data_IF_486645418120
#
_entry.id   IF_486645418120
#
_cell.length_a   1.000
_cell.length_b   1.000
_cell.length_c   1.000
_cell.angle_alpha   90.00
_cell.angle_beta   90.00
_cell.angle_gamma   90.00
#
_symmetry.space_group_name_H-M   'P 1'
#
loop_
_entity.id
_entity.type
_entity.pdbx_description
1 polymer ?
#
# COMPACT_ATOMS: atom_id res chain seq x y z
N UNK A 1 1.90 -15.14 11.18
CA UNK A 1 2.49 -13.93 10.84
C UNK A 1 3.33 -13.69 10.01
N UNK A 2 2.97 -13.02 8.78
CA UNK A 2 3.60 -12.72 7.11
C UNK A 2 4.75 -11.43 7.18
N UNK A 3 5.70 -11.60 7.51
CA UNK A 3 6.77 -10.72 7.48
C UNK A 3 7.38 -9.71 6.08
N UNK A 4 6.82 -10.74 5.04
CA UNK A 4 7.50 -10.62 3.46
C UNK A 4 6.70 -10.77 2.39
N UNK A 5 6.54 -9.55 1.80
CA UNK A 5 4.91 -10.00 0.69
C UNK A 5 5.84 -9.57 -0.59
N UNK A 6 5.12 -10.10 -1.64
CA UNK A 6 6.11 -9.80 -3.20
C UNK A 6 4.92 -9.16 -3.93
N UNK A 7 4.43 -7.85 -4.53
CA UNK A 7 3.54 -7.62 -5.47
C UNK A 7 4.48 -7.35 -7.15
N UNK A 8 4.54 -8.08 -8.09
CA UNK A 8 4.98 -7.92 -8.58
C UNK A 8 4.12 -7.33 -10.06
N UNK A 9 2.92 -6.09 -9.88
CA UNK A 9 1.94 -5.40 -10.48
C UNK A 9 2.01 -4.27 -10.34
N UNK A 10 2.59 -3.60 -11.52
CA UNK A 10 2.35 -2.30 -12.36
C UNK A 10 1.39 -1.52 -11.63
N UNK A 11 1.33 -0.27 -11.36
CA UNK A 11 0.33 0.55 -11.04
C UNK A 11 -1.15 0.13 -11.75
N UNK A 12 -0.41 0.30 -13.23
CA UNK A 12 -1.52 0.49 -13.86
C UNK A 12 -2.37 -1.02 -13.99
N UNK A 13 -1.84 -2.32 -13.88
CA UNK A 13 -2.05 -3.43 -13.87
C UNK A 13 -3.38 -3.69 -12.08
N UNK A 14 -2.41 -2.60 -11.37
CA UNK A 14 -3.83 -2.66 -10.17
C UNK A 14 -4.81 -1.92 -10.21
N UNK A 15 -4.66 -0.96 -11.19
CA UNK A 15 -5.94 0.22 -11.10
C UNK A 15 -6.71 -0.69 -11.92
N UNK A 16 -6.22 -1.35 -12.99
CA UNK A 16 -7.49 -2.21 -13.61
C UNK A 16 -8.16 -3.22 -13.38
N UNK A 17 -7.35 -3.81 -12.59
CA UNK A 17 -7.30 -5.01 -11.42
C UNK A 17 -8.83 -4.90 -10.61
N UNK A 18 -8.31 -3.83 -10.13
CA UNK A 18 -9.09 -3.25 -8.70
C UNK A 18 -10.15 -1.99 -9.27
N UNK A 19 -10.30 -1.75 -10.27
CA UNK A 19 -11.22 -0.19 -10.79
C UNK A 19 -10.96 0.64 -9.57
N UNK A 20 -9.99 1.10 -8.85
CA UNK A 20 -8.92 2.19 -8.48
C UNK A 20 -8.34 2.69 -8.80
N UNK A 21 -8.00 4.12 -8.60
CA UNK A 21 -6.56 4.75 -8.97
C UNK A 21 -5.57 5.39 -7.88
N UNK A 22 -4.62 5.51 -8.26
CA UNK A 22 -3.40 5.30 -7.44
C UNK A 22 -3.59 7.29 -8.03
N UNK A 23 -3.48 8.42 -6.71
CA UNK A 23 -3.80 9.29 -6.58
C UNK A 23 -2.23 10.42 -7.19
N UNK A 24 -1.64 9.14 -7.04
CA UNK A 24 -0.35 9.90 -6.69
C UNK A 24 0.52 8.68 -7.57
N UNK A 25 0.86 8.08 -8.64
CA UNK A 25 1.38 6.73 -9.10
C UNK A 25 2.87 7.01 -9.11
N UNK A 26 3.61 7.58 -9.08
CA UNK A 26 5.32 8.08 -8.78
C UNK A 26 6.09 7.36 -7.64
N UNK A 27 4.66 7.25 -6.40
CA UNK A 27 5.89 6.65 -5.12
C UNK A 27 5.26 5.04 -5.42
N UNK A 28 4.86 4.56 -6.24
CA UNK A 28 4.85 2.97 -6.15
C UNK A 28 5.38 2.33 -6.95
N UNK A 29 5.95 0.92 -6.66
CA UNK A 29 6.86 0.30 -7.86
C UNK A 29 6.81 -0.89 -7.60
N UNK A 30 6.57 -2.18 -8.07
CA UNK A 30 6.83 -3.19 -7.58
C UNK A 30 7.69 -3.77 -7.13
N UNK A 31 7.22 -4.10 -6.30
CA UNK A 31 8.90 -4.93 -5.46
C UNK A 31 8.38 -5.87 -4.62
N UNK A 32 9.51 -6.72 -3.35
CA UNK A 32 9.47 -7.41 -1.86
C UNK A 32 9.69 -6.55 -1.19
N UNK A 33 8.35 -6.69 -0.43
CA UNK A 33 8.01 -5.57 0.73
C UNK A 33 8.59 -6.39 1.87
N UNK A 34 10.04 -5.70 2.55
CA UNK A 34 10.02 -6.72 3.61
C UNK A 34 9.05 -5.44 5.25
N UNK A 35 8.38 -6.26 5.82
CA UNK A 35 7.69 -5.61 7.23
C UNK A 35 8.29 -4.74 7.85
N UNK A 36 9.76 -5.39 8.25
CA UNK A 36 10.92 -4.79 9.37
C UNK A 36 11.52 -3.50 8.47
N UNK A 37 11.18 -2.84 7.11
CA UNK A 37 11.29 -1.85 6.72
C UNK A 37 10.44 -0.92 6.93
N UNK A 38 9.34 -1.24 7.65
CA UNK A 38 8.24 -0.07 7.12
C UNK A 38 7.60 0.88 6.07
N UNK A 39 7.63 -0.25 5.31
CA UNK A 39 7.34 0.54 3.73
C UNK A 39 6.08 0.87 3.44
N UNK A 40 6.01 1.89 2.66
CA UNK A 40 4.79 1.95 2.22
C UNK A 40 4.20 1.22 1.27
N UNK A 41 2.75 0.91 1.53
CA UNK A 41 2.47 -0.27 0.59
C UNK A 41 0.96 0.09 -0.13
N UNK A 42 0.48 -0.59 -1.22
CA UNK A 42 -0.44 0.35 -2.33
C UNK A 42 -1.76 -0.60 -0.95
N UNK A 43 -2.86 0.04 -0.56
CA UNK A 43 -3.64 -0.51 -0.32
C UNK A 43 -5.52 0.36 -0.25
N UNK A 44 -6.60 0.08 -0.34
CA UNK A 44 -7.74 0.22 -1.05
C UNK A 44 -8.26 0.40 0.50
N UNK A 45 -8.96 0.91 1.24
CA UNK A 45 -9.31 1.29 2.66
C UNK A 45 -10.70 1.78 2.42
N UNK A 46 -11.98 1.46 3.46
CA UNK A 46 -13.07 1.65 3.12
C UNK A 46 -13.28 3.71 3.04
N UNK A 47 -12.56 4.81 3.43
CA UNK A 47 -13.10 5.61 2.91
C UNK A 47 -12.63 6.67 1.77
N UNK A 48 -11.99 5.54 0.96
CA UNK A 48 -11.61 5.47 -0.39
C UNK A 48 -11.61 4.27 -1.29
N UNK A 49 -12.79 3.69 -1.85
CA UNK A 49 -12.90 2.41 -2.16
C UNK A 49 -12.53 2.29 -3.51
N UNK A 50 -12.14 3.87 -4.10
CA UNK A 50 -12.27 3.97 -5.62
C UNK A 50 -10.36 4.41 -6.03
N UNK A 51 -9.89 4.71 -4.91
CA UNK A 51 -8.64 5.22 -4.70
C UNK A 51 -7.46 3.80 -4.05
N UNK A 52 -6.33 3.82 -4.97
CA UNK A 52 -5.11 3.29 -4.37
C UNK A 52 -4.54 4.08 -3.43
N UNK A 53 -4.09 3.74 -2.13
CA UNK A 53 -3.25 4.80 -1.48
C UNK A 53 -2.28 4.01 -0.79
N UNK A 54 -1.31 4.97 -0.27
CA UNK A 54 -0.38 4.69 0.42
C UNK A 54 -0.42 4.82 1.87
N UNK A 55 -0.26 3.45 2.75
CA UNK A 55 -0.04 3.27 3.75
C UNK A 55 1.30 2.60 4.49
N UNK A 56 2.08 2.87 5.57
CA UNK A 56 2.91 2.10 6.33
C UNK A 56 2.76 0.75 6.59
N UNK A 57 3.42 -0.16 6.24
CA UNK A 57 3.33 -1.28 6.70
C UNK A 57 4.25 -1.29 8.39
N UNK A 58 3.06 -1.62 9.36
CA UNK A 58 3.14 -1.24 10.58
C UNK A 58 2.73 -0.07 11.29
N UNK A 59 1.24 -0.33 12.08
CA UNK A 59 0.54 0.52 12.79
C UNK A 59 0.87 1.09 14.13
N UNK A 60 1.24 2.50 13.59
CA UNK A 60 1.23 3.28 14.97
C UNK A 60 -0.31 3.50 15.35
N UNK A 61 -0.69 3.01 16.89
CA UNK A 61 -1.66 3.54 17.12
C UNK A 61 -2.09 5.23 18.01
N UNK A 62 -2.93 5.67 17.64
CA UNK A 62 -3.40 6.79 17.92
C UNK A 62 -2.88 7.56 19.40
N UNK A 63 -3.02 6.21 20.54
CA UNK A 63 -2.58 6.41 21.92
C UNK A 63 -1.80 6.37 22.23
N UNK A 64 -0.69 6.01 21.41
CA UNK A 64 0.69 5.55 21.82
C UNK A 64 1.97 6.93 20.95
N UNK A 65 1.29 7.55 20.45
CA UNK A 65 2.20 8.60 20.13
C UNK A 65 2.03 9.85 21.54
N UNK A 66 3.20 10.58 21.83
CA UNK A 66 3.51 11.28 22.78
C UNK A 66 2.47 12.44 22.72
#
# INVERSE_FOLDING_TARGET
>A
MCFRTKNNKTFKQLEDRFKARFLTPKWYTPDIFNAFTFPVTPVIANDRNDAIQGFSWGLIPPWALP
#
